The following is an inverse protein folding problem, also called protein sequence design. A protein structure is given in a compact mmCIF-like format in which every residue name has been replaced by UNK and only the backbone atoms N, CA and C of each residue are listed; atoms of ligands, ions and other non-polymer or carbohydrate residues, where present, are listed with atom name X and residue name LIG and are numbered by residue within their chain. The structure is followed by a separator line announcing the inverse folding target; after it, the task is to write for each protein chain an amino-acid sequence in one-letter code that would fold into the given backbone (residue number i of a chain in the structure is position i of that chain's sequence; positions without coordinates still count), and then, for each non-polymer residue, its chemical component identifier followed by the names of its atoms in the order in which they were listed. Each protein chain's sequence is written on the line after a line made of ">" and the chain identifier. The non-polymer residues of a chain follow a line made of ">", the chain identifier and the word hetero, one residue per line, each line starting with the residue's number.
data_IF_735970266690
#
_entry.id   IF_735970266690
#
_cell.length_a   1.000
_cell.length_b   1.000
_cell.length_c   1.000
_cell.angle_alpha   90.00
_cell.angle_beta   90.00
_cell.angle_gamma   90.00
#
_symmetry.space_group_name_H-M   'P 1'
#
loop_
_entity.id
_entity.type
_entity.pdbx_description
1 polymer ?
#
# COMPACT_ATOMS: atom_id res chain seq x y z
N UNK A 1 -19.03 -10.98 11.58
CA UNK A 1 -17.73 -10.16 10.92
C UNK A 1 -17.24 -9.43 12.14
N UNK A 2 -16.57 -9.46 12.94
CA UNK A 2 -16.07 -8.01 13.85
C UNK A 2 -15.35 -7.45 13.22
N UNK A 3 -15.45 -6.04 13.24
CA UNK A 3 -14.06 -5.29 12.97
C UNK A 3 -13.54 -4.95 14.02
N UNK A 4 -12.08 -4.97 13.87
CA UNK A 4 -11.08 -5.52 15.13
C UNK A 4 -10.55 -3.59 15.03
N UNK A 5 -11.42 -3.09 15.18
CA UNK A 5 -11.24 -1.57 15.73
C UNK A 5 -12.27 -0.76 15.81
N UNK A 6 -13.42 -1.56 16.59
CA UNK A 6 -14.35 -0.48 16.91
C UNK A 6 -14.17 -0.54 19.01
N UNK A 7 -13.16 0.35 18.43
CA UNK A 7 -12.99 1.34 19.51
C UNK A 7 -14.21 2.56 19.67
N UNK A 8 -15.55 2.11 20.51
CA UNK A 8 -16.32 3.04 20.86
C UNK A 8 -17.25 3.08 19.80
N UNK A 9 -17.68 2.28 19.44
CA UNK A 9 -19.19 2.69 18.10
C UNK A 9 -18.43 3.41 16.76
N UNK A 10 -17.95 3.84 16.11
CA UNK A 10 -16.98 4.18 15.04
C UNK A 10 -16.81 3.08 14.47
N UNK A 11 -17.28 3.00 13.09
CA UNK A 11 -16.10 1.81 12.18
C UNK A 11 -15.37 2.43 11.68
N UNK A 12 -13.78 2.81 12.00
CA UNK A 12 -12.70 3.26 11.26
C UNK A 12 -13.10 3.00 9.60
N UNK A 13 -13.47 3.92 8.57
CA UNK A 13 -13.75 3.84 7.27
C UNK A 13 -12.66 4.75 6.57
N UNK A 14 -12.05 4.45 5.67
CA UNK A 14 -10.80 5.40 4.71
C UNK A 14 -11.87 6.14 4.13
N UNK A 15 -11.84 7.69 4.66
CA UNK A 15 -11.91 8.90 3.74
C UNK A 15 -12.12 8.51 2.41
N UNK A 16 -12.97 8.64 1.61
CA UNK A 16 -13.54 8.55 0.55
C UNK A 16 -12.14 9.74 -0.14
N UNK A 17 -11.19 9.64 -0.50
CA UNK A 17 -10.36 10.57 -1.16
C UNK A 17 -10.47 9.84 -2.60
N UNK A 18 -11.22 11.09 -3.78
CA UNK A 18 -11.08 11.09 -5.21
C UNK A 18 -9.24 10.89 -5.63
N UNK A 19 -8.99 10.45 -4.82
CA UNK A 19 -7.49 10.24 -4.84
C UNK A 19 -7.20 9.60 -6.08
N UNK A 20 -6.53 10.26 -7.22
CA UNK A 20 -6.14 9.97 -8.35
C UNK A 20 -4.07 9.83 -7.90
N UNK A 21 -3.35 9.21 -8.69
CA UNK A 21 -2.03 8.51 -8.25
C UNK A 21 -1.13 10.38 -7.86
N UNK A 22 -1.36 11.53 -9.05
CA UNK A 22 -0.58 13.02 -9.05
C UNK A 22 -0.84 13.11 -7.75
N UNK A 23 -2.31 13.23 -6.91
CA UNK A 23 -2.61 13.61 -5.81
C UNK A 23 -2.14 12.84 -4.48
N UNK A 24 -1.86 11.65 -4.61
CA UNK A 24 -1.77 10.55 -3.36
C UNK A 24 0.14 10.49 -2.88
N UNK A 25 -0.42 10.79 -1.55
CA UNK A 25 0.32 10.51 -0.58
C UNK A 25 1.17 9.06 -0.48
N UNK A 26 2.48 8.78 -1.16
CA UNK A 26 3.03 7.63 -0.98
C UNK A 26 3.94 6.86 0.38
N UNK A 27 3.77 5.81 1.04
CA UNK A 27 4.45 5.69 2.41
C UNK A 27 5.44 4.48 1.83
N UNK A 28 6.74 4.57 2.99
CA UNK A 28 7.37 3.14 2.87
C UNK A 28 8.33 3.49 4.11
N UNK A 29 8.98 2.29 4.43
CA UNK A 29 9.40 2.22 6.16
C UNK A 29 11.39 2.86 5.48
N UNK A 30 11.83 2.21 4.69
CA UNK A 30 13.40 2.47 4.27
C UNK A 30 13.67 2.17 2.72
N UNK A 31 14.57 2.90 2.40
CA UNK A 31 14.91 3.20 0.85
C UNK A 31 15.82 1.49 0.33
N UNK A 32 16.42 1.50 2.30
CA UNK A 32 17.34 0.20 2.32
C UNK A 32 16.67 -1.09 2.41
N UNK A 33 15.13 -0.97 1.97
CA UNK A 33 14.35 -2.70 2.15
C UNK A 33 14.26 -2.60 0.23
N UNK A 34 14.58 -2.16 -0.25
CA UNK A 34 14.70 -2.69 -1.71
C UNK A 34 16.02 -2.85 -2.34
N UNK A 35 15.74 -3.48 -3.40
CA UNK A 35 16.57 -4.05 -4.02
C UNK A 35 16.54 -3.10 -5.20
N UNK A 36 17.78 -3.11 -6.01
CA UNK A 36 17.84 -1.66 -6.74
C UNK A 36 16.75 -1.70 -8.13
N UNK A 37 16.53 -2.99 -8.60
CA UNK A 37 15.06 -2.57 -9.51
C UNK A 37 13.67 -2.47 -8.38
N UNK A 38 13.44 -3.18 -7.33
CA UNK A 38 12.50 -2.76 -6.59
C UNK A 38 12.45 -1.36 -6.21
N UNK A 39 13.68 -0.49 -5.98
CA UNK A 39 14.32 1.06 -6.06
C UNK A 39 13.97 1.23 -7.04
N UNK A 40 13.90 1.03 -8.05
CA UNK A 40 14.03 1.82 -8.97
C UNK A 40 12.11 2.02 -9.65
N UNK A 41 11.38 0.67 -9.36
CA UNK A 41 10.15 0.81 -9.75
C UNK A 41 9.31 1.76 -8.20
N UNK A 42 9.51 1.64 -7.37
CA UNK A 42 9.14 2.63 -6.04
C UNK A 42 9.40 4.41 -6.38
N UNK A 43 10.68 4.62 -7.06
CA UNK A 43 11.01 5.82 -7.61
C UNK A 43 10.77 6.38 -8.73
N UNK A 44 9.69 5.21 -9.47
CA UNK A 44 9.13 5.69 -10.61
C UNK A 44 7.39 6.20 -10.34
N UNK A 45 6.85 5.47 -9.58
CA UNK A 45 5.54 5.89 -8.59
C UNK A 45 5.75 7.09 -7.98
N UNK A 46 6.74 6.97 -6.80
CA UNK A 46 6.98 8.39 -6.26
C UNK A 46 6.74 9.51 -7.33
N UNK A 47 7.74 9.64 -8.06
CA UNK A 47 7.71 10.81 -9.10
C UNK A 47 6.30 11.25 -9.66
N UNK A 48 5.45 10.12 -9.48
CA UNK A 48 3.73 10.54 -10.41
C UNK A 48 2.77 10.91 -8.97
N UNK A 49 3.79 11.08 -7.43
CA UNK A 49 2.56 11.04 -6.50
C UNK A 49 2.79 12.75 -5.78
N UNK A 50 2.03 13.20 -4.83
CA UNK A 50 2.44 15.06 -4.16
C UNK A 50 3.40 15.11 -4.02
N UNK A 51 3.50 13.65 -2.86
CA UNK A 51 4.13 13.64 -1.95
C UNK A 51 5.47 12.18 -1.31
N UNK A 52 5.85 12.39 -0.50
CA UNK A 52 6.42 10.69 -0.21
C UNK A 52 6.88 11.19 1.06
N UNK A 53 6.55 10.01 1.92
CA UNK A 53 7.02 10.06 3.53
C UNK A 53 8.14 8.54 3.76
N UNK A 54 8.86 8.75 4.16
CA UNK A 54 9.72 7.54 4.47
C UNK A 54 9.41 7.33 6.61
N UNK A 55 9.86 6.01 6.56
CA UNK A 55 9.99 5.38 7.95
C UNK A 55 8.06 5.23 8.37
N UNK A 56 7.33 4.34 9.75
CA UNK A 56 6.37 4.25 10.05
C UNK A 56 6.52 2.73 10.35
N UNK A 57 7.07 1.83 9.57
CA UNK A 57 7.14 0.31 9.39
C UNK A 57 5.33 0.06 9.33
N UNK A 58 4.84 -0.90 10.30
CA UNK A 58 3.28 -1.35 10.44
C UNK A 58 2.39 -0.18 10.88
N UNK A 59 2.76 1.14 11.53
CA UNK A 59 2.27 1.99 11.36
C UNK A 59 1.90 2.91 10.30
N UNK A 60 2.37 2.67 9.09
CA UNK A 60 1.98 3.22 7.79
C UNK A 60 0.69 2.48 6.99
N UNK A 61 0.18 1.37 7.40
CA UNK A 61 -0.42 0.48 7.07
C UNK A 61 -2.07 0.80 7.88
N UNK A 62 -1.96 1.27 8.85
CA UNK A 62 -2.98 2.09 10.27
C UNK A 62 -2.84 3.50 9.34
N UNK A 63 -1.48 4.43 8.95
CA UNK A 63 -2.45 5.79 8.46
C UNK A 63 -2.96 5.47 6.91
N UNK A 64 -2.93 4.23 6.57
CA UNK A 64 -3.90 4.46 5.38
C UNK A 64 -5.11 3.54 5.47
N UNK A 65 -5.31 2.77 6.67
CA UNK A 65 -6.19 2.49 6.82
C UNK A 65 -7.42 3.37 7.34
N UNK A 66 -6.60 4.91 8.06
CA UNK A 66 -6.96 5.48 8.63
C UNK A 66 -7.35 6.99 7.55
N UNK A 67 -6.70 6.88 6.27
CA UNK A 67 -6.58 7.84 4.77
C UNK A 67 -5.93 8.97 4.82
N UNK A 68 -5.15 8.60 5.84
CA UNK A 68 -3.98 9.57 6.08
C UNK A 68 -2.73 9.76 4.88
N UNK A 69 -2.09 8.34 4.21
CA UNK A 69 -1.81 7.67 3.40
C UNK A 69 -2.36 7.16 2.38
N UNK A 70 -2.45 7.21 1.19
CA UNK A 70 -3.00 6.55 -0.04
C UNK A 70 -2.21 5.36 -0.66
N UNK A 71 -1.23 5.25 -0.73
CA UNK A 71 -0.43 4.28 -0.98
C UNK A 71 0.88 3.98 0.08
N UNK A 72 1.15 2.29 0.29
CA UNK A 72 1.94 1.94 1.02
C UNK A 72 2.62 0.99 -0.11
N UNK A 73 4.09 0.81 -0.29
CA UNK A 73 4.56 0.07 -1.30
C UNK A 73 6.32 -0.39 -0.38
N UNK A 74 6.33 -1.76 -0.08
CA UNK A 74 7.11 -2.37 0.61
C UNK A 74 7.55 -3.35 0.06
N UNK A 75 8.56 -4.04 0.17
CA UNK A 75 9.43 -5.06 -0.07
C UNK A 75 9.97 -6.39 1.46
N UNK A 76 10.05 -7.05 0.33
CA UNK A 76 10.96 -8.27 1.21
C UNK A 76 10.24 -9.02 2.76
N UNK A 77 9.05 -8.09 3.06
CA UNK A 77 8.28 -8.60 4.44
C UNK A 77 8.20 -9.63 4.34
N UNK A 78 8.05 -10.36 5.47
CA UNK A 78 7.75 -11.56 6.06
C UNK A 78 6.35 -11.75 6.00
N UNK A 79 5.62 -12.85 6.35
CA UNK A 79 4.04 -12.96 6.19
C UNK A 79 3.63 -12.64 7.23
N UNK A 80 4.17 -13.11 8.79
CA UNK A 80 4.15 -12.36 10.09
C UNK A 80 4.23 -10.99 10.04
N UNK A 81 5.11 -10.10 9.19
CA UNK A 81 4.64 -8.39 9.32
C UNK A 81 3.65 -7.86 8.47
N UNK A 82 3.05 -8.54 7.78
CA UNK A 82 1.54 -7.98 6.78
C UNK A 82 0.32 -9.14 7.18
N UNK A 83 0.39 -10.22 7.57
CA UNK A 83 -1.18 -10.98 7.47
C UNK A 83 -2.02 -10.52 8.87
N UNK A 84 -1.54 -9.84 9.60
CA UNK A 84 -2.57 -8.80 10.80
C UNK A 84 -2.54 -7.50 10.10
N UNK A 85 -2.22 -7.48 9.20
CA UNK A 85 -2.87 -5.71 8.54
C UNK A 85 -3.47 -5.46 6.85
N UNK A 86 -3.58 -6.85 6.10
CA UNK A 86 -4.51 -7.13 5.43
C UNK A 86 -5.71 -6.76 5.71
N UNK A 87 -6.24 -8.07 7.08
CA UNK A 87 -7.91 -7.31 7.14
C UNK A 87 -8.02 -6.30 7.79
N UNK A 88 -7.08 -5.03 7.89
CA UNK A 88 -7.62 -3.90 8.80
C UNK A 88 -7.61 -3.06 7.08
N UNK A 89 -6.99 -3.14 6.41
CA UNK A 89 -6.17 -2.52 5.28
C UNK A 89 -8.21 -3.03 4.35
N UNK A 90 -8.72 -3.96 4.54
CA UNK A 90 -9.83 -4.56 3.75
C UNK A 90 -10.92 -4.22 4.52
N UNK A 91 -11.04 -4.11 5.70
CA UNK A 91 -12.01 -3.61 6.52
C UNK A 91 -12.25 -2.30 6.61
N UNK A 92 -11.29 -1.54 6.16
CA UNK A 92 -11.33 0.00 6.02
C UNK A 92 -12.00 0.43 4.59
N UNK A 93 -11.91 -0.40 3.36
CA UNK A 93 -12.39 -0.29 2.23
C UNK A 93 -11.38 -0.10 1.24
N UNK A 94 -9.83 -0.31 1.39
CA UNK A 94 -8.54 -0.13 0.91
C UNK A 94 -8.23 -1.86 0.21
N UNK A 95 -7.10 -1.68 -0.53
CA UNK A 95 -6.75 -3.19 -1.39
C UNK A 95 -5.29 -3.18 -0.93
N UNK A 96 -5.00 -4.54 -0.81
CA UNK A 96 -3.78 -4.78 -0.94
C UNK A 96 -3.63 -6.07 -1.64
N UNK A 97 -2.29 -5.97 -2.33
CA UNK A 97 -1.93 -6.71 -3.66
C UNK A 97 -0.53 -7.06 -3.38
N UNK A 98 0.12 -8.34 -4.01
CA UNK A 98 1.52 -7.80 -4.51
C UNK A 98 1.31 -7.00 -5.61
N UNK A 99 2.72 -6.96 -6.14
CA UNK A 99 2.89 -6.06 -7.67
C UNK A 99 2.77 -6.27 -8.95
N UNK A 100 1.95 -7.59 -8.82
CA UNK A 100 1.01 -7.96 -10.44
C UNK A 100 -0.49 -7.94 -10.02
N UNK A 101 -0.60 -7.49 -9.01
CA UNK A 101 -2.32 -7.47 -7.99
C UNK A 101 -3.26 -8.87 -7.80
N UNK A 102 -2.38 -9.92 -7.30
CA UNK A 102 -2.58 -11.11 -7.14
C UNK A 102 -2.81 -11.01 -5.46
N UNK A 103 -3.28 -11.58 -4.91
CA UNK A 103 -3.76 -11.99 -3.53
C UNK A 103 -2.67 -12.09 -2.72
N UNK A 104 -2.29 -11.59 -1.87
CA UNK A 104 -0.95 -11.96 -1.14
C UNK A 104 -1.44 -13.19 -0.31
N UNK A 105 -0.27 -14.16 -0.10
CA UNK A 105 -0.52 -15.16 0.50
C UNK A 105 1.30 -15.70 1.25
N UNK A 106 0.82 -16.50 1.99
CA UNK A 106 2.38 -17.11 3.10
C UNK A 106 3.61 -17.12 2.08
N UNK A 107 2.99 -17.99 0.99
CA UNK A 107 3.76 -18.03 -0.07
C UNK A 107 4.60 -16.78 -1.53
N UNK A 108 4.13 -15.85 -0.72
CA UNK A 108 4.42 -14.97 -1.21
C UNK A 108 5.55 -14.25 -1.46
N UNK A 109 6.15 -13.51 -2.35
CA UNK A 109 7.29 -12.99 -2.58
C UNK A 109 7.89 -11.31 -1.86
N UNK A 110 7.11 -11.31 -0.61
CA UNK A 110 7.00 -10.14 0.00
C UNK A 110 7.17 -8.85 -0.43
N UNK A 111 6.36 -8.63 -1.45
CA UNK A 111 6.08 -7.64 -2.12
C UNK A 111 4.81 -7.40 -2.15
N UNK A 112 4.72 -5.35 -1.68
CA UNK A 112 3.38 -5.34 -1.14
C UNK A 112 2.57 -4.14 -1.40
N UNK A 113 1.81 -3.84 -1.90
CA UNK A 113 1.54 -3.08 -2.49
C UNK A 113 -0.35 -2.89 -2.09
N UNK A 114 -0.31 -1.76 -1.25
CA UNK A 114 -1.77 -1.24 -0.60
C UNK A 114 -1.74 0.27 -0.79
N UNK A 115 -3.37 0.21 -0.99
CA UNK A 115 -3.87 1.73 -1.51
C UNK A 115 -5.35 1.79 -0.82
N UNK A 116 -5.53 2.93 -0.49
CA UNK A 116 -6.93 3.31 0.07
C UNK A 116 -7.87 3.48 -1.01
N UNK A 117 -7.35 2.97 -2.00
CA UNK A 117 -8.94 3.04 -3.24
C UNK A 117 -8.02 1.94 -4.50
N UNK A 118 -9.50 1.40 -5.11
CA UNK A 118 -9.02 0.68 -6.52
C UNK A 118 -8.35 1.46 -7.34
N UNK A 119 -8.99 2.90 -7.74
CA UNK A 119 -8.10 3.64 -8.76
C UNK A 119 -6.84 4.09 -8.60
N UNK A 120 -6.86 4.29 -7.13
CA UNK A 120 -5.14 4.57 -7.68
C UNK A 120 -4.45 3.25 -7.40
N UNK A 121 -4.72 2.33 -6.90
CA UNK A 121 -4.12 0.78 -7.04
C UNK A 121 -4.18 0.54 -8.37
N UNK A 122 -5.15 0.43 -9.68
CA UNK A 122 -4.91 0.55 -10.65
C UNK A 122 -3.93 0.83 -11.63
N UNK A 123 -3.73 2.43 -11.16
CA UNK A 123 -2.85 3.46 -11.44
C UNK A 123 -1.84 3.11 -11.28
N UNK A 124 -1.43 2.60 -10.03
CA UNK A 124 -0.18 2.03 -9.77
C UNK A 124 0.47 0.53 -10.71
N UNK A 125 -0.37 0.19 -10.67
CA UNK A 125 -0.01 -1.69 -11.50
C UNK A 125 0.21 -1.01 -12.54
N UNK A 126 -0.49 -0.06 -13.61
CA UNK A 126 -0.04 0.57 -14.68
C UNK A 126 1.06 0.79 -14.95
N UNK A 127 1.26 0.87 -14.12
CA UNK A 127 2.87 2.28 -14.18
C UNK A 127 4.18 1.24 -13.56
N UNK A 128 3.89 -0.09 -12.71
CA UNK A 128 4.54 -1.59 -12.56
C UNK A 128 4.32 -2.23 -14.20
N UNK A 129 3.52 -2.62 -14.19
CA UNK A 129 3.83 -3.21 -15.84
C UNK A 129 4.17 -2.34 -16.95
N UNK A 130 4.29 -1.75 -16.75
CA UNK A 130 4.67 -0.88 -18.53
C UNK A 130 6.51 -1.00 -18.07
N UNK A 131 7.15 -1.56 -17.39
CA UNK A 131 8.75 -1.96 -17.18
C UNK A 131 8.95 -2.97 -17.94
N UNK A 132 8.00 -4.32 -18.43
CA UNK A 132 8.56 -5.59 -18.98
C UNK A 132 8.57 -5.16 -20.55
N UNK A 133 8.65 -3.88 -21.01
CA UNK A 133 8.57 -3.87 -22.41
C UNK A 133 10.09 -3.26 -22.65
N UNK A 134 10.96 -3.02 -21.85
CA UNK A 134 12.30 -2.41 -22.45
C UNK A 134 13.16 -3.43 -21.68
#
# INVERSE_FOLDING_TARGET
>A
YFSILSLGLETIKILKTNSILSNSTIGSTSPDAFNKSQLKLYNKIQKNCLRSVWCGDCHNYGLLAGGFLDIVIECNLKWHDIAALIPIIEEAGGIASDFSGRKLTINGDGNILACNSKVVHSQVLENLSKNELY
#
